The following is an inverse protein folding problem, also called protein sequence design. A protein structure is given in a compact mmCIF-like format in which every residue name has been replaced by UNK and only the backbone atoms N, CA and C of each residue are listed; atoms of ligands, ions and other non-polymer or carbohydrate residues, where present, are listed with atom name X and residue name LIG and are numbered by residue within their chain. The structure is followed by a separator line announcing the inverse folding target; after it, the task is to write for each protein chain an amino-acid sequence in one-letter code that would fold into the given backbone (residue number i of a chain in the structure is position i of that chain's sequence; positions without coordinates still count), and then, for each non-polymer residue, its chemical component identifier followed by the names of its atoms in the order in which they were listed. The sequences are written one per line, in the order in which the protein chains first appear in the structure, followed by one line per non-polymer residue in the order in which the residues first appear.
data_IF_153717234886
#
_entry.id   IF_153717234886
#
_cell.length_a   1.000
_cell.length_b   1.000
_cell.length_c   1.000
_cell.angle_alpha   90.00
_cell.angle_beta   90.00
_cell.angle_gamma   90.00
#
_symmetry.space_group_name_H-M   'P 1'
#
loop_
_entity.id
_entity.type
_entity.pdbx_description
1 polymer ?
#
# COMPACT_ATOMS: atom_id res chain seq x y z
N UNK A 1 -1.36 -14.12 -2.15
CA UNK A 1 -2.54 -13.34 -2.24
C UNK A 1 -2.72 -13.38 -3.89
N UNK A 2 -3.98 -13.84 -4.66
CA UNK A 2 -4.38 -12.80 -5.27
C UNK A 2 -5.08 -11.41 -5.02
N UNK A 3 -4.41 -10.23 -6.12
CA UNK A 3 -4.95 -9.19 -5.90
C UNK A 3 -5.11 -8.41 -7.51
N UNK A 4 -6.02 -8.21 -8.07
CA UNK A 4 -6.35 -8.05 -9.28
C UNK A 4 -6.26 -6.40 -9.18
N UNK A 5 -5.41 -6.24 -10.83
CA UNK A 5 -5.02 -5.00 -11.53
C UNK A 5 -6.12 -4.30 -11.23
N UNK A 6 -5.87 -2.89 -10.54
CA UNK A 6 -6.62 -1.73 -10.27
C UNK A 6 -7.61 -2.06 -9.15
N UNK A 7 -7.48 -3.03 -7.88
CA UNK A 7 -8.35 -3.16 -6.95
C UNK A 7 -7.87 -3.15 -5.99
N UNK A 8 -8.25 -3.46 -4.82
CA UNK A 8 -8.24 -3.65 -3.56
C UNK A 8 -9.41 -5.13 -2.82
N UNK A 9 -9.18 -6.19 -2.75
CA UNK A 9 -10.35 -7.47 -2.78
C UNK A 9 -10.12 -7.26 -0.76
N UNK A 10 -11.32 -7.42 -0.74
CA UNK A 10 -11.35 -7.71 1.12
C UNK A 10 -10.56 -8.74 1.26
N UNK A 11 -9.76 -9.78 0.90
CA UNK A 11 -9.00 -11.10 1.60
C UNK A 11 -7.65 -10.40 1.63
N UNK A 12 -7.76 -9.04 0.71
CA UNK A 12 -6.64 -7.85 1.02
C UNK A 12 -6.37 -7.31 2.30
N UNK A 13 -7.71 -7.02 2.32
CA UNK A 13 -7.30 -6.86 3.94
C UNK A 13 -7.34 -6.97 5.12
N UNK A 14 -7.90 -8.13 4.91
CA UNK A 14 -7.80 -9.65 6.13
C UNK A 14 -6.59 -9.80 6.42
N UNK A 15 -5.93 -10.27 5.33
CA UNK A 15 -4.26 -10.92 5.52
C UNK A 15 -3.87 -9.83 6.08
N UNK A 16 -3.55 -8.43 5.12
CA UNK A 16 -2.65 -7.23 5.61
C UNK A 16 -2.95 -6.57 7.22
N UNK A 17 -4.52 -6.98 7.74
CA UNK A 17 -4.86 -6.56 8.97
C UNK A 17 -3.93 -7.26 9.94
N UNK A 18 -3.96 -8.84 9.94
CA UNK A 18 -3.52 -9.73 10.77
C UNK A 18 -1.73 -10.13 10.40
N UNK A 19 -0.93 -9.32 9.45
CA UNK A 19 0.33 -9.30 9.32
C UNK A 19 0.83 -7.96 9.94
N UNK A 20 -0.05 -7.14 10.10
CA UNK A 20 0.22 -5.55 10.94
C UNK A 20 0.04 -5.55 12.46
N UNK A 21 -0.84 -6.43 13.08
CA UNK A 21 -1.23 -6.66 14.52
C UNK A 21 -0.25 -7.89 14.49
N UNK A 22 0.16 -9.22 14.19
CA UNK A 22 1.03 -9.90 14.43
C UNK A 22 2.29 -9.95 14.66
N UNK A 23 2.92 -8.60 14.77
CA UNK A 23 4.36 -8.17 15.19
C UNK A 23 5.36 -8.37 14.79
N UNK A 24 5.27 -9.65 13.68
CA UNK A 24 6.08 -10.44 13.41
C UNK A 24 6.80 -10.04 11.72
N UNK A 25 7.98 -10.31 11.28
CA UNK A 25 8.67 -10.07 10.24
C UNK A 25 7.51 -11.17 9.44
N UNK A 26 7.03 -10.63 8.02
CA UNK A 26 6.23 -11.49 7.40
C UNK A 26 6.24 -11.07 5.75
N UNK A 27 6.66 -12.00 5.36
CA UNK A 27 6.92 -11.98 3.53
C UNK A 27 5.65 -12.72 3.29
N UNK A 28 4.70 -11.79 2.19
CA UNK A 28 3.48 -12.01 1.72
C UNK A 28 3.80 -12.14 -0.20
N UNK A 29 3.43 -13.06 -0.66
CA UNK A 29 3.64 -13.38 -2.20
C UNK A 29 2.55 -13.04 -2.98
N UNK A 30 2.46 -12.02 -3.80
CA UNK A 30 1.27 -11.27 -4.49
C UNK A 30 1.96 -12.51 -5.81
N UNK A 31 0.93 -13.59 -6.14
CA UNK A 31 0.92 -14.57 -6.80
C UNK A 31 0.22 -14.40 -8.26
N UNK A 32 -0.95 -13.32 -8.13
CA UNK A 32 -1.67 -12.65 -9.49
C UNK A 32 -1.90 -11.32 -9.20
N UNK A 33 -1.84 -10.11 -10.01
CA UNK A 33 -2.23 -9.44 -10.05
C UNK A 33 -0.97 -8.00 -9.45
N UNK A 34 -1.37 -7.19 -8.61
CA UNK A 34 -0.61 -5.81 -8.44
C UNK A 34 0.25 -5.81 -7.14
N UNK A 35 1.23 -5.29 -6.48
CA UNK A 35 1.87 -5.42 -5.42
C UNK A 35 1.45 -3.90 -5.19
N UNK A 36 1.91 -3.01 -5.95
CA UNK A 36 2.08 -1.04 -5.42
C UNK A 36 0.49 -0.77 -4.76
N UNK A 37 -0.41 -0.80 -5.46
CA UNK A 37 -2.12 -0.59 -4.74
C UNK A 37 -2.01 -1.11 -3.42
N UNK A 38 -1.63 -2.05 -2.77
CA UNK A 38 -1.50 -2.84 -1.86
C UNK A 38 -0.68 -2.32 -0.61
N UNK A 39 -0.12 -0.92 -0.94
CA UNK A 39 0.70 0.14 0.03
C UNK A 39 -0.52 1.01 0.86
N UNK A 40 -1.46 1.20 -0.44
CA UNK A 40 -2.53 2.00 0.83
C UNK A 40 -3.15 1.66 1.86
N UNK A 41 -3.99 -0.23 1.72
CA UNK A 41 -4.33 -0.43 2.66
C UNK A 41 -3.15 -0.85 4.04
N UNK A 42 -2.12 -0.99 3.52
CA UNK A 42 -1.38 -1.41 3.96
C UNK A 42 -0.50 0.37 5.48
N UNK A 43 -1.00 0.96 4.66
CA UNK A 43 -0.55 2.43 5.23
C UNK A 43 -1.63 2.85 6.51
N UNK A 44 -2.23 2.59 5.69
CA UNK A 44 -4.07 2.71 6.13
C UNK A 44 -4.32 2.12 7.92
N UNK A 45 -3.19 0.73 7.68
CA UNK A 45 -3.64 -0.12 9.13
C UNK A 45 -2.47 -0.17 10.36
N UNK A 46 -1.46 0.26 9.54
CA UNK A 46 -0.27 0.47 10.68
C UNK A 46 -0.57 1.50 11.58
N UNK A 47 0.17 0.89 12.24
CA UNK A 47 -0.01 1.84 13.83
C UNK A 47 1.03 2.64 14.11
N UNK A 48 0.67 4.11 13.55
CA UNK A 48 1.74 5.29 14.14
C UNK A 48 1.84 6.13 15.18
N UNK A 49 3.32 6.12 15.63
CA UNK A 49 3.66 6.61 17.17
C UNK A 49 4.74 7.43 16.61
N UNK A 50 4.82 8.13 17.28
CA UNK A 50 5.87 9.44 17.56
C UNK A 50 7.16 9.05 17.91
N UNK A 51 7.49 7.56 18.09
CA UNK A 51 8.65 7.00 19.03
C UNK A 51 9.27 6.24 18.15
N UNK A 52 8.55 6.45 17.13
CA UNK A 52 9.61 6.07 15.61
C UNK A 52 9.24 6.24 14.49
N UNK A 53 10.33 6.57 12.62
CA UNK A 53 9.79 6.69 11.53
C UNK A 53 9.61 5.46 10.81
N UNK A 54 8.45 5.52 10.83
CA UNK A 54 8.37 4.32 9.54
C UNK A 54 8.08 4.88 8.11
N UNK A 55 9.03 3.66 7.46
CA UNK A 55 8.92 3.48 5.96
C UNK A 55 8.00 2.73 5.18
N UNK A 56 7.67 2.66 3.53
CA UNK A 56 6.68 2.08 3.22
C UNK A 56 7.64 1.96 1.82
N UNK A 57 8.27 1.12 1.25
CA UNK A 57 8.91 0.66 0.12
C UNK A 57 8.24 -0.23 -0.68
N UNK A 58 7.86 0.45 -2.11
CA UNK A 58 7.34 -0.65 -3.43
C UNK A 58 8.41 -0.36 -4.73
N UNK A 59 8.04 -1.16 -5.76
CA UNK A 59 8.90 -0.78 -7.03
C UNK A 59 7.90 -0.08 -7.88
N UNK A 60 8.60 0.98 -8.73
CA UNK A 60 8.38 1.62 -9.35
C UNK A 60 8.87 1.40 -11.49
N UNK A 61 7.57 0.33 -11.56
CA UNK A 61 8.64 0.16 -13.31
C UNK A 61 8.74 1.08 -13.98
N UNK A 62 10.12 0.73 -15.27
CA UNK A 62 10.20 2.12 -16.09
C UNK A 62 8.70 2.17 -17.05
N UNK A 63 8.03 1.72 -17.37
CA UNK A 63 6.93 1.55 -17.68
C UNK A 63 5.61 2.13 -17.32
N UNK A 64 5.04 3.23 -17.24
CA UNK A 64 3.83 3.84 -16.45
C UNK A 64 3.30 4.46 -17.73
N UNK A 65 1.64 4.14 -17.74
CA UNK A 65 0.71 5.21 -18.73
C UNK A 65 0.81 6.43 -17.82
N UNK A 66 1.54 7.22 -17.27
CA UNK A 66 1.76 8.36 -16.59
C UNK A 66 2.26 8.75 -18.18
N UNK A 67 1.68 10.54 -17.92
CA UNK A 67 2.40 11.42 -19.36
C UNK A 67 3.72 11.95 -18.71
N UNK A 68 4.25 11.63 -17.82
CA UNK A 68 5.84 11.91 -17.17
C UNK A 68 6.24 10.87 -17.49
N UNK A 69 7.70 11.05 -18.38
CA UNK A 69 8.64 10.10 -17.83
C UNK A 69 8.92 9.46 -16.58
N UNK A 70 8.40 8.72 -15.65
CA UNK A 70 9.14 8.30 -14.62
C UNK A 70 9.90 7.20 -14.44
N UNK A 71 10.91 7.14 -14.21
CA UNK A 71 12.15 6.33 -14.46
C UNK A 71 11.93 5.14 -13.30
N UNK A 72 12.33 3.97 -13.86
CA UNK A 72 12.40 3.07 -12.96
C UNK A 72 13.30 2.92 -11.70
N UNK A 73 12.74 2.05 -10.63
CA UNK A 73 13.51 2.47 -8.77
C UNK A 73 12.63 2.09 -7.77
N UNK A 74 12.91 2.47 -7.00
CA UNK A 74 11.99 2.31 -5.59
C UNK A 74 11.47 3.61 -5.40
N UNK A 75 10.17 3.28 -4.86
CA UNK A 75 9.56 4.48 -4.40
C UNK A 75 9.81 4.64 -2.60
N UNK A 76 10.25 5.63 -1.72
CA UNK A 76 10.13 5.30 -0.38
C UNK A 76 9.16 6.27 -0.24
N UNK A 77 8.32 5.52 0.94
CA UNK A 77 7.50 6.79 1.36
C UNK A 77 7.86 6.91 3.19
N UNK A 78 8.44 7.86 3.73
CA UNK A 78 8.38 8.03 5.11
C UNK A 78 6.29 8.53 5.47
N UNK A 79 6.44 7.56 6.86
CA UNK A 79 5.18 7.61 6.89
C UNK A 79 4.84 8.48 8.09
N UNK A 80 3.88 9.25 8.12
CA UNK A 80 3.49 10.13 9.34
C UNK A 80 1.65 10.04 9.61
N UNK A 81 1.69 11.15 9.97
CA UNK A 81 -0.40 11.02 10.64
C UNK A 81 -1.06 12.32 8.57
N UNK A 82 0.07 12.97 8.22
CA UNK A 82 -0.85 13.25 7.17
C UNK A 82 -0.65 12.59 5.72
N UNK A 83 0.13 12.30 5.77
CA UNK A 83 0.14 10.67 4.26
C UNK A 83 -0.73 9.77 4.98
N UNK A 84 -1.14 9.10 5.85
CA UNK A 84 -2.12 8.47 6.31
C UNK A 84 -3.57 8.43 6.33
N UNK A 85 -3.64 10.30 6.29
CA UNK A 85 -4.53 11.02 6.91
C UNK A 85 -5.42 11.21 4.88
N UNK A 86 -4.41 11.50 4.18
CA UNK A 86 -4.26 11.57 2.54
C UNK A 86 -4.69 10.31 1.94
N UNK A 87 -4.05 8.68 2.35
CA UNK A 87 -4.35 7.40 1.96
C UNK A 87 -5.73 7.24 2.49
N UNK A 88 -5.64 7.39 3.77
CA UNK A 88 -7.60 7.38 3.82
C UNK A 88 -8.70 8.22 3.05
N UNK A 89 -8.18 8.62 2.72
CA UNK A 89 -8.94 10.09 1.69
C UNK A 89 -9.05 9.37 0.36
N UNK A 90 -7.97 8.91 -0.32
CA UNK A 90 -7.86 8.51 -1.32
C UNK A 90 -8.94 6.72 -1.31
N UNK A 91 -8.70 5.82 -0.54
CA UNK A 91 -9.65 4.65 0.16
C UNK A 91 -10.97 4.68 0.22
N UNK A 92 -11.41 6.03 0.36
CA UNK A 92 -12.66 6.61 0.81
C UNK A 92 -13.20 6.99 -0.67
N UNK A 93 -12.62 7.74 -1.58
CA UNK A 93 -12.59 7.63 -2.87
C UNK A 93 -13.37 6.51 -4.07
N UNK A 94 -12.36 5.62 -4.01
CA UNK A 94 -12.21 4.49 -4.52
C UNK A 94 -13.42 3.34 -3.93
N UNK A 95 -13.63 3.67 -2.57
CA UNK A 95 -15.00 3.00 -1.79
C UNK A 95 -16.69 3.55 -3.17
N UNK A 96 -16.51 4.61 -2.73
CA UNK A 96 -17.75 5.54 -3.75
C UNK A 96 -17.70 4.99 -4.88
N UNK A 97 -17.05 4.57 -5.59
CA UNK A 97 -16.76 4.14 -7.40
C UNK A 97 -17.01 2.69 -7.84
N UNK A 98 -16.92 1.84 -6.42
CA UNK A 98 -17.90 0.82 -6.69
C UNK A 98 -19.20 0.82 -6.67
#
# INVERSE_FOLDING_TARGET
LKNPKGTISEKSWDILEKIVFSGKRTLLKITDGEEDLLVLPLISLLPLNNERIDFVFYGQPPITDSKQNIPEGIVMVQLNREIKKTVNKFLKFMEKIK
#
